data_IF_667982930655
#
_entry.id   IF_667982930655
#
_cell.length_a   1.000
_cell.length_b   1.000
_cell.length_c   1.000
_cell.angle_alpha   90.00
_cell.angle_beta   90.00
_cell.angle_gamma   90.00
#
_symmetry.space_group_name_H-M   'P 1'
#
loop_
_entity.id
_entity.type
_entity.pdbx_description
1 polymer ?
#
# COMPACT_ATOMS: atom_id res chain seq x y z
N UNK A 1 -23.30 13.26 1.12
CA UNK A 1 -21.59 13.07 2.08
C UNK A 1 -20.62 13.44 1.20
N UNK A 2 -20.61 14.87 0.82
CA UNK A 2 -19.57 15.91 -0.06
C UNK A 2 -19.33 17.19 1.02
N UNK A 3 -19.23 16.92 1.54
CA UNK A 3 -19.31 18.34 2.67
C UNK A 3 -17.89 17.92 3.57
N UNK A 4 -17.75 16.38 3.68
CA UNK A 4 -16.18 16.40 4.21
C UNK A 4 -14.90 16.46 2.97
N UNK A 5 -14.12 18.01 3.40
CA UNK A 5 -12.89 17.77 3.15
C UNK A 5 -11.57 17.04 3.74
N UNK A 6 -10.91 16.90 3.09
CA UNK A 6 -10.25 15.00 3.63
C UNK A 6 -8.54 15.86 3.29
N UNK A 7 -7.62 15.70 4.02
CA UNK A 7 -6.35 16.57 3.80
C UNK A 7 -5.83 15.86 2.73
N UNK A 8 -5.21 16.47 2.02
CA UNK A 8 -4.28 16.30 0.37
C UNK A 8 -3.71 14.76 1.00
N UNK A 9 -2.96 14.41 1.84
CA UNK A 9 -2.03 13.61 2.20
C UNK A 9 -2.76 12.15 2.44
N UNK A 10 -4.06 12.18 2.36
CA UNK A 10 -5.06 11.19 2.63
C UNK A 10 -5.90 10.45 1.52
N UNK A 11 -5.62 11.13 0.51
CA UNK A 11 -5.72 10.67 -0.80
C UNK A 11 -7.31 10.81 -1.00
N UNK A 12 -8.11 9.81 -1.76
CA UNK A 12 -9.56 10.42 -2.52
C UNK A 12 -10.10 9.50 -0.78
N UNK A 13 -11.47 9.97 -0.34
CA UNK A 13 -12.56 9.27 0.50
C UNK A 13 -12.49 7.68 -0.44
N UNK A 14 -12.88 6.57 0.56
CA UNK A 14 -13.05 5.19 0.16
C UNK A 14 -14.80 5.26 -0.47
N UNK A 15 -14.76 5.71 -1.76
CA UNK A 15 -16.78 5.60 -2.17
C UNK A 15 -17.26 4.31 -2.00
N UNK A 16 -18.10 4.24 -2.87
CA UNK A 16 -18.98 2.86 -2.30
C UNK A 16 -18.71 1.76 -2.49
N UNK A 17 -18.00 1.31 -0.84
CA UNK A 17 -17.32 -0.22 -1.05
C UNK A 17 -18.05 -1.01 -1.66
N UNK A 18 -19.18 -1.42 -1.78
CA UNK A 18 -20.50 -1.80 -2.50
C UNK A 18 -20.02 -2.41 -3.78
N UNK A 19 -18.94 -1.84 -4.51
CA UNK A 19 -19.31 -1.87 -5.86
C UNK A 19 -18.27 -2.90 -6.24
N UNK A 20 -19.09 -4.21 -6.69
CA UNK A 20 -18.20 -5.62 -7.16
C UNK A 20 -18.19 -7.11 -6.58
N UNK A 21 -18.04 -8.19 -7.13
CA UNK A 21 -17.37 -9.50 -6.65
C UNK A 21 -16.24 -8.89 -6.20
N UNK A 22 -15.95 -9.55 -4.56
CA UNK A 22 -14.77 -9.58 -4.10
C UNK A 22 -14.44 -8.27 -3.67
N UNK A 23 -14.87 -7.33 -3.28
CA UNK A 23 -14.37 -5.93 -2.42
C UNK A 23 -13.03 -5.45 -4.07
N UNK A 24 -13.36 -5.78 -4.84
CA UNK A 24 -12.21 -5.77 -5.90
C UNK A 24 -11.97 -4.41 -6.47
N UNK A 25 -12.89 -3.12 -6.12
CA UNK A 25 -12.73 -1.38 -6.49
C UNK A 25 -11.79 -0.61 -5.43
N UNK A 26 -11.04 -1.05 -4.42
CA UNK A 26 -10.37 -0.59 -3.57
C UNK A 26 -8.99 -0.97 -4.14
N UNK A 27 -8.16 -0.25 -3.86
CA UNK A 27 -6.53 -0.20 -3.92
C UNK A 27 -6.12 -0.12 -2.39
N UNK A 28 -5.19 -1.23 -2.47
CA UNK A 28 -4.45 -1.38 -1.09
C UNK A 28 -4.49 -0.18 -0.70
N UNK A 29 -3.74 0.66 -0.40
CA UNK A 29 -3.76 2.15 0.21
C UNK A 29 -5.39 2.70 0.31
N UNK A 30 -6.50 2.38 -0.33
CA UNK A 30 -7.07 3.01 -0.15
C UNK A 30 -8.04 2.23 1.22
N UNK A 31 -7.50 0.64 1.08
CA UNK A 31 -7.83 -0.18 2.25
C UNK A 31 -7.37 -0.11 3.69
N UNK A 32 -5.86 0.31 2.67
CA UNK A 32 -5.12 1.03 4.40
C UNK A 32 -5.82 2.84 5.01
N UNK A 33 -6.39 3.29 4.60
CA UNK A 33 -7.12 4.86 4.72
C UNK A 33 -8.55 4.08 5.41
N UNK A 34 -8.81 3.41 4.75
CA UNK A 34 -10.36 2.86 5.54
C UNK A 34 -10.01 2.72 6.78
N UNK A 35 -9.29 1.19 7.05
CA UNK A 35 -9.14 0.49 8.44
C UNK A 35 -8.23 1.90 9.44
N UNK A 36 -7.64 2.39 9.13
CA UNK A 36 -6.77 3.03 9.84
C UNK A 36 -7.58 4.36 10.26
N UNK A 37 -8.62 4.94 9.94
CA UNK A 37 -9.60 5.97 10.60
C UNK A 37 -10.69 6.24 10.01
N UNK A 38 -11.58 5.01 8.89
CA UNK A 38 -12.81 5.30 9.08
C UNK A 38 -13.33 4.06 9.73
N UNK A 39 -13.12 2.86 9.06
CA UNK A 39 -13.69 1.94 10.13
C UNK A 39 -14.17 1.50 11.05
N UNK A 40 -13.55 2.12 12.14
CA UNK A 40 -13.78 2.17 13.69
C UNK A 40 -15.46 2.86 13.51
N UNK A 41 -15.33 4.27 13.06
CA UNK A 41 -16.40 5.25 13.29
C UNK A 41 -17.44 4.47 11.93
N UNK A 42 -17.19 4.48 11.52
CA UNK A 42 -17.92 4.15 10.05
C UNK A 42 -19.32 2.66 10.49
N UNK A 43 -18.91 1.71 11.03
CA UNK A 43 -19.57 0.42 11.43
C UNK A 43 -19.61 -0.13 12.44
N UNK A 44 -19.46 1.15 13.66
CA UNK A 44 -19.47 1.28 14.84
C UNK A 44 -20.84 0.54 14.89
N UNK A 45 -21.83 1.45 14.92
CA UNK A 45 -23.05 0.91 15.11
C UNK A 45 -23.84 0.44 14.19
N UNK A 46 -22.88 -0.76 13.45
CA UNK A 46 -23.46 -1.53 12.79
C UNK A 46 -23.03 -3.09 12.94
N UNK A 47 -22.46 -3.14 13.56
CA UNK A 47 -21.09 -4.46 14.58
C UNK A 47 -21.75 -4.88 15.78
N UNK A 48 -22.00 -5.63 15.62
CA UNK A 48 -22.35 -6.95 17.04
C UNK A 48 -21.00 -6.65 17.89
N UNK A 49 -21.14 -7.07 18.54
CA UNK A 49 -19.96 -6.80 20.01
C UNK A 49 -19.29 -7.50 19.80
N UNK A 50 -19.18 -8.61 19.25
CA UNK A 50 -17.78 -9.70 18.89
C UNK A 50 -17.27 -9.17 17.82
N UNK A 51 -18.07 -8.65 16.87
CA UNK A 51 -17.37 -8.48 15.44
C UNK A 51 -16.66 -6.67 15.71
N UNK A 52 -16.84 -5.76 16.68
CA UNK A 52 -16.41 -4.38 16.91
C UNK A 52 -14.89 -4.99 17.56
N UNK A 53 -15.22 -6.17 18.60
CA UNK A 53 -13.63 -6.31 19.36
C UNK A 53 -12.65 -6.82 18.34
N UNK A 54 -13.08 -7.78 17.14
CA UNK A 54 -12.33 -8.34 15.91
C UNK A 54 -12.09 -6.71 15.62
N UNK A 55 -12.57 -5.63 15.05
CA UNK A 55 -12.32 -4.44 14.01
C UNK A 55 -11.63 -3.81 14.92
N UNK A 56 -11.51 -3.57 16.60
CA UNK A 56 -11.21 -2.76 17.46
C UNK A 56 -9.39 -3.46 17.13
N UNK A 57 -9.15 -4.60 17.37
CA UNK A 57 -7.85 -5.53 17.33
C UNK A 57 -7.48 -5.14 15.88
N UNK A 58 -8.13 -5.84 14.93
CA UNK A 58 -7.72 -5.26 13.45
C UNK A 58 -6.91 -4.05 12.98
N UNK A 59 -7.90 -3.07 13.44
CA UNK A 59 -7.05 -1.59 13.49
C UNK A 59 -6.05 -1.21 14.00
N UNK A 60 -6.20 -1.52 15.73
CA UNK A 60 -4.98 -1.76 16.10
C UNK A 60 -3.93 -2.30 15.52
N UNK A 61 -3.76 -3.17 14.96
CA UNK A 61 -2.57 -4.60 14.46
C UNK A 61 -2.19 -3.51 13.29
N UNK A 62 -3.14 -2.85 12.19
CA UNK A 62 -3.18 -2.00 11.00
C UNK A 62 -1.74 -1.11 11.78
N UNK A 63 -2.62 -0.29 12.76
CA UNK A 63 -1.93 1.18 12.85
C UNK A 63 -0.06 1.08 13.87
N UNK A 64 -0.24 -0.27 13.87
CA UNK A 64 1.45 -0.90 14.02
C UNK A 64 1.84 -1.14 13.21
N UNK A 65 1.45 -2.36 12.46
CA UNK A 65 2.21 -2.70 11.37
C UNK A 65 2.65 -1.54 10.02
N UNK A 66 1.64 -0.96 9.73
CA UNK A 66 2.26 0.59 8.81
C UNK A 66 2.67 1.42 9.11
N UNK A 67 3.43 1.59 10.28
CA UNK A 67 4.66 2.31 10.76
C UNK A 67 5.78 1.92 10.26
N UNK A 68 6.58 3.34 9.82
CA UNK A 68 7.84 3.39 9.34
C UNK A 68 8.67 2.87 10.33
N UNK A 69 8.46 3.18 11.28
CA UNK A 69 9.29 3.03 12.48
C UNK A 69 8.78 2.12 13.46
N UNK A 70 8.89 0.89 13.60
CA UNK A 70 8.15 0.06 14.95
C UNK A 70 9.12 -0.11 15.66
N UNK A 71 8.26 -0.20 17.18
CA UNK A 71 9.21 -0.99 18.67
C UNK A 71 9.07 -2.63 18.31
N UNK A 72 9.87 -3.41 19.06
CA UNK A 72 9.41 -4.33 19.50
C UNK A 72 8.52 -5.16 20.44
N UNK A 73 7.97 -4.41 21.24
CA UNK A 73 7.06 -4.24 22.50
C UNK A 73 5.86 -4.12 21.66
N UNK A 74 5.88 -3.17 19.89
CA UNK A 74 4.66 -2.66 19.63
C UNK A 74 4.37 -3.96 18.69
N UNK A 75 5.40 -4.54 17.52
CA UNK A 75 5.49 -5.77 16.93
C UNK A 75 5.13 -6.92 18.18
N UNK A 76 5.05 -6.87 19.19
CA UNK A 76 4.40 -8.24 20.05
C UNK A 76 3.26 -8.05 20.15
N UNK A 77 2.87 -6.91 20.39
CA UNK A 77 1.43 -6.69 20.82
C UNK A 77 0.67 -7.10 19.45
N UNK A 78 0.86 -6.55 18.30
CA UNK A 78 0.26 -6.53 16.64
C UNK A 78 0.18 -8.37 16.61
N UNK A 79 1.52 -8.83 16.95
CA UNK A 79 1.01 -10.65 16.78
C UNK A 79 0.08 -11.28 18.06
N UNK A 80 0.18 -10.57 19.13
CA UNK A 80 -0.85 -11.15 20.51
C UNK A 80 -2.14 -11.06 19.65
N UNK A 81 -2.07 -9.55 19.27
CA UNK A 81 -3.79 -9.40 18.88
C UNK A 81 -4.22 -9.96 17.64
N UNK A 82 -2.90 -10.55 16.33
CA UNK A 82 -3.74 -11.07 15.40
C UNK A 82 -4.07 -12.75 15.83
N UNK A 83 -3.73 -13.13 17.13
CA UNK A 83 -3.69 -14.32 17.61
C UNK A 83 -5.25 -14.32 18.01
N UNK A 84 -5.77 -13.77 18.71
CA UNK A 84 -6.71 -12.97 19.50
C UNK A 84 -7.72 -13.26 18.49
N UNK A 85 -7.50 -12.06 17.10
CA UNK A 85 -8.34 -12.25 16.13
C UNK A 85 -9.02 -13.25 15.43
N UNK A 86 -7.75 -14.22 15.15
CA UNK A 86 -7.88 -15.70 14.57
C UNK A 86 -8.69 -16.30 14.96
N UNK A 87 -8.27 -16.82 16.25
CA UNK A 87 -8.99 -17.18 17.42
C UNK A 87 -10.45 -17.42 17.55
N UNK A 88 -10.88 -15.49 17.18
CA UNK A 88 -12.39 -15.09 17.68
C UNK A 88 -13.48 -15.35 16.32
N UNK A 89 -12.13 -15.21 15.23
CA UNK A 89 -12.69 -15.81 13.73
C UNK A 89 -13.63 -17.04 13.65
N UNK A 90 -12.50 -18.31 14.40
CA UNK A 90 -12.85 -19.23 14.51
C UNK A 90 -14.19 -19.90 14.94
N UNK A 91 -14.29 -18.90 16.36
CA UNK A 91 -15.02 -19.28 17.02
C UNK A 91 -16.34 -18.38 16.56
N UNK A 92 -16.61 -17.73 16.03
CA UNK A 92 -17.96 -16.95 15.62
C UNK A 92 -18.10 -17.80 14.35
N UNK A 93 -17.13 -17.74 13.44
CA UNK A 93 -17.79 -18.26 11.68
C UNK A 93 -17.39 -19.06 11.47
N UNK A 94 -16.45 -20.56 12.30
CA UNK A 94 -15.88 -21.25 11.95
C UNK A 94 -14.73 -21.37 11.71
N UNK A 95 -14.36 -22.90 11.63
CA UNK A 95 -12.35 -22.82 10.79
C UNK A 95 -12.29 -22.92 9.42
N UNK A 96 -13.61 -22.95 8.69
CA UNK A 96 -13.41 -22.97 7.10
C UNK A 96 -13.82 -21.40 7.06
N UNK A 97 -13.21 -20.37 7.75
CA UNK A 97 -12.83 -19.04 7.56
C UNK A 97 -11.45 -18.37 7.99
N UNK A 98 -10.84 -19.58 8.03
CA UNK A 98 -9.36 -19.43 8.87
C UNK A 98 -8.84 -19.78 7.41
N UNK A 99 -8.33 -18.80 6.30
CA UNK A 99 -7.64 -18.49 5.30
C UNK A 99 -6.43 -18.98 5.30
N UNK A 100 -5.79 -19.35 4.27
CA UNK A 100 -4.15 -19.12 4.52
C UNK A 100 -3.59 -17.65 4.59
N UNK A 101 -4.16 -16.49 3.92
CA UNK A 101 -3.43 -15.51 4.20
C UNK A 101 -4.08 -15.17 5.74
N UNK A 102 -4.83 -15.48 6.50
CA UNK A 102 -4.77 -15.45 7.92
C UNK A 102 -3.74 -15.79 8.78
N UNK A 103 -3.62 -17.10 8.56
CA UNK A 103 -2.49 -17.85 8.54
C UNK A 103 -1.09 -16.95 8.49
N UNK A 104 -0.79 -16.98 7.50
CA UNK A 104 -0.20 -15.82 6.97
C UNK A 104 0.43 -14.81 7.37
N UNK A 105 -0.67 -14.29 8.26
CA UNK A 105 -0.51 -12.63 8.45
C UNK A 105 0.46 -12.90 10.50
N UNK A 106 0.05 -13.99 11.08
CA UNK A 106 0.67 -14.46 12.11
C UNK A 106 2.14 -14.50 11.85
N UNK A 107 3.00 -14.34 10.95
CA UNK A 107 4.32 -14.40 10.32
C UNK A 107 4.83 -13.22 10.14
N UNK A 108 3.93 -12.66 9.93
CA UNK A 108 4.83 -10.59 10.16
C UNK A 108 5.41 -10.15 10.58
N UNK A 109 5.14 -10.85 12.12
CA UNK A 109 6.10 -10.41 12.97
C UNK A 109 7.26 -10.73 13.09
N UNK A 110 7.77 -12.18 12.58
CA UNK A 110 8.87 -12.88 12.25
C UNK A 110 9.54 -11.96 11.09
N UNK A 111 9.17 -12.11 9.92
CA UNK A 111 9.47 -11.22 8.98
C UNK A 111 10.02 -9.78 8.90
N UNK A 112 9.46 -8.86 10.08
CA UNK A 112 9.88 -7.75 10.47
C UNK A 112 10.61 -7.81 11.03
N UNK A 113 11.27 -8.71 11.75
CA UNK A 113 12.49 -8.73 12.51
C UNK A 113 13.88 -9.54 12.03
N UNK A 114 13.71 -9.89 10.54
CA UNK A 114 14.00 -10.35 9.18
C UNK A 114 14.94 -9.41 8.61
N UNK A 115 13.36 -8.56 8.14
CA UNK A 115 13.49 -7.41 7.39
C UNK A 115 13.13 -6.36 7.39
N UNK A 116 13.30 -5.74 8.44
CA UNK A 116 12.71 -4.54 9.19
C UNK A 116 11.69 -4.52 9.18
N UNK A 117 10.78 -3.19 9.46
CA UNK A 117 9.47 -2.74 9.46
C UNK A 117 8.51 -2.80 7.54
N UNK A 118 7.30 -3.46 8.18
CA UNK A 118 6.76 -3.87 6.98
C UNK A 118 7.13 -2.74 5.68
N UNK A 119 7.00 -1.49 6.07
CA UNK A 119 6.72 -0.30 5.01
C UNK A 119 8.33 -0.66 4.02
N UNK A 120 9.24 -1.63 4.72
CA UNK A 120 10.46 -1.55 3.62
C UNK A 120 10.32 -3.00 2.80
N UNK A 121 9.84 -3.59 2.63
CA UNK A 121 9.20 -4.95 1.86
C UNK A 121 7.72 -5.04 1.47
N UNK A 122 7.29 -4.55 1.55
CA UNK A 122 5.49 -3.98 1.03
C UNK A 122 5.40 -4.13 -0.28
N UNK A 123 4.54 -5.00 -0.94
CA UNK A 123 4.75 -4.84 -2.52
C UNK A 123 4.08 -3.29 -3.14
N UNK A 124 3.55 -2.23 -2.23
CA UNK A 124 2.74 -1.18 -2.87
C UNK A 124 3.88 -0.64 -4.07
N UNK A 125 5.18 -0.62 -3.59
CA UNK A 125 5.96 0.20 -4.64
C UNK A 125 6.37 -0.60 -5.66
N UNK A 126 6.39 -1.70 -5.74
CA UNK A 126 6.31 -2.58 -6.59
C UNK A 126 4.89 -2.78 -7.35
N UNK A 127 3.85 -2.59 -7.05
CA UNK A 127 3.01 -2.65 -7.75
C UNK A 127 2.79 -1.23 -8.61
N UNK A 128 3.09 -0.12 -8.15
CA UNK A 128 3.26 1.21 -8.58
C UNK A 128 3.94 0.83 -10.23
N UNK A 129 5.05 0.58 -9.65
CA UNK A 129 6.42 0.15 -10.85
C UNK A 129 5.73 -0.97 -11.77
N UNK A 130 4.66 -1.97 -11.78
CA UNK A 130 3.90 -2.52 -12.74
C UNK A 130 2.91 -1.73 -13.65
N UNK A 131 2.09 -1.01 -12.42
CA UNK A 131 1.28 -0.12 -13.06
C UNK A 131 1.72 1.08 -14.25
N UNK A 132 3.08 1.29 -13.62
CA UNK A 132 3.95 2.10 -14.61
C UNK A 132 3.89 1.62 -15.96
N UNK A 133 4.69 0.23 -15.45
CA UNK A 133 5.82 -0.27 -16.83
C UNK A 133 4.69 -0.86 -17.76
N UNK A 134 3.47 -1.53 -17.39
CA UNK A 134 2.10 -1.24 -18.09
C UNK A 134 1.27 -0.68 -18.97
N UNK A 135 1.43 0.93 -18.31
CA UNK A 135 1.18 1.67 -18.85
C UNK A 135 1.77 2.12 -20.37
N UNK A 136 3.21 1.68 -20.57
CA UNK A 136 4.01 2.33 -21.86
C UNK A 136 3.55 1.00 -22.77
N UNK A 137 3.22 1.81 -23.70
CA UNK A 137 2.95 1.62 -25.02
C UNK A 137 3.62 0.55 -25.75
N UNK A 138 3.43 -0.24 -25.97
CA UNK A 138 4.41 -1.62 -26.14
C UNK A 138 3.37 -2.27 -27.50
N UNK A 139 4.61 -3.47 -28.28
CA UNK A 139 4.42 -3.99 -29.28
C UNK A 139 3.51 -5.64 -29.09
N UNK A 140 3.58 -5.71 -27.62
CA UNK A 140 2.73 -6.88 -27.18
C UNK A 140 4.01 -8.35 -27.59
N UNK A 141 4.67 -7.96 -27.93
CA UNK A 141 6.03 -9.09 -28.93
C UNK A 141 6.89 -9.39 -28.04
N UNK A 142 7.80 -8.73 -27.71
CA UNK A 142 9.33 -8.56 -26.91
C UNK A 142 9.39 -7.07 -25.62
N UNK A 143 8.81 -7.45 -24.83
CA UNK A 143 8.60 -6.17 -23.68
C UNK A 143 9.29 -6.29 -22.66
N UNK A 144 10.56 -7.20 -22.84
CA UNK A 144 11.14 -6.65 -22.32
C UNK A 144 12.68 -5.68 -22.81
N UNK A 145 12.56 -6.42 -23.98
CA UNK A 145 13.89 -5.46 -25.04
C UNK A 145 13.29 -3.85 -25.30
N UNK A 146 11.61 -4.08 -25.41
CA UNK A 146 11.45 -2.61 -26.03
C UNK A 146 11.50 -1.86 -24.49
N UNK A 147 11.70 -2.04 -22.94
CA UNK A 147 11.60 -1.44 -22.01
C UNK A 147 13.06 -1.12 -21.89
N UNK A 148 14.19 -2.20 -22.08
CA UNK A 148 15.19 -1.64 -21.88
C UNK A 148 15.87 -0.68 -23.08
N UNK A 149 15.47 -0.86 -24.06
CA UNK A 149 15.63 0.33 -25.38
C UNK A 149 15.26 2.01 -24.71
N UNK A 150 13.81 1.67 -24.09
CA UNK A 150 13.15 3.28 -23.73
C UNK A 150 13.61 3.15 -22.66
N UNK A 151 14.52 2.96 -21.21
CA UNK A 151 15.24 3.17 -20.49
C UNK A 151 16.62 3.50 -20.60
N UNK A 152 17.18 2.99 -21.51
CA UNK A 152 18.66 3.19 -21.95
C UNK A 152 18.73 4.66 -22.93
N UNK A 153 17.55 4.86 -24.32
CA UNK A 153 17.37 6.33 -24.46
C UNK A 153 17.00 7.62 -23.74
N UNK A 154 16.08 7.22 -22.49
CA UNK A 154 15.83 8.55 -21.61
C UNK A 154 17.04 8.18 -20.62
N UNK A 155 17.76 7.48 -20.23
CA UNK A 155 19.07 7.94 -19.85
C UNK A 155 20.07 8.67 -20.69
N UNK A 156 20.74 8.43 -22.02
CA UNK A 156 21.08 9.36 -22.90
C UNK A 156 20.75 10.37 -22.95
N UNK A 157 18.80 10.84 -23.49
CA UNK A 157 18.26 11.84 -22.79
C UNK A 157 18.68 12.88 -21.84
N UNK A 158 18.98 12.21 -20.45
CA UNK A 158 19.11 13.17 -19.38
C UNK A 158 20.50 13.53 -19.57
N UNK A 159 21.25 12.54 -19.87
CA UNK A 159 22.60 12.69 -19.69
C UNK A 159 23.30 14.05 -20.99
N UNK A 160 22.14 14.24 -22.03
CA UNK A 160 22.65 15.03 -22.76
C UNK A 160 22.00 16.52 -22.56
N UNK A 161 20.85 16.71 -21.54
CA UNK A 161 20.42 17.59 -21.50
C UNK A 161 21.18 18.02 -19.72
N UNK A 162 21.71 17.64 -19.04
CA UNK A 162 22.37 17.54 -17.74
C UNK A 162 23.75 18.22 -18.69
N UNK A 163 24.45 17.85 -19.39
CA UNK A 163 25.68 18.00 -19.96
C UNK A 163 25.38 19.71 -20.91
N UNK A 164 24.22 19.69 -21.58
CA UNK A 164 23.93 21.01 -22.48
C UNK A 164 23.52 22.43 -21.34
N UNK A 165 22.89 21.83 -20.04
CA UNK A 165 22.56 23.22 -18.97
C UNK A 165 23.91 23.38 -18.35
N UNK A 166 25.25 22.74 -18.54
CA UNK A 166 26.64 23.15 -18.03
C UNK A 166 27.28 24.56 -19.25
N UNK A 167 26.84 24.61 -20.70
CA UNK A 167 26.99 24.85 -22.08
C UNK A 167 26.20 25.95 -22.23
N UNK A 168 25.85 26.94 -21.25
CA UNK A 168 25.31 28.44 -21.82
C UNK A 168 26.39 28.95 -22.10
N UNK A 169 26.87 28.57 -22.97
CA UNK A 169 28.08 29.61 -23.83
C UNK A 169 27.14 30.22 -24.76
N UNK A 170 26.13 29.93 -24.99
CA UNK A 170 25.34 30.34 -25.98
C UNK A 170 25.14 32.08 -25.76
N UNK A 171 25.26 32.78 -24.70
CA UNK A 171 24.78 34.11 -24.58
C UNK A 171 26.55 34.98 -24.24
N UNK A 172 27.31 34.36 -25.11
CA UNK A 172 28.79 34.88 -25.20
C UNK A 172 29.05 35.23 -26.56
N UNK A 173 27.74 34.64 -27.52
CA UNK A 173 28.12 34.95 -28.40
C UNK A 173 26.81 36.62 -29.27
N UNK A 174 26.41 36.68 -28.39
CA UNK A 174 25.54 38.21 -28.77
C UNK A 174 26.16 39.57 -28.62
N UNK A 175 27.32 39.35 -27.49
CA UNK A 175 28.07 40.77 -27.03
C UNK A 175 29.28 40.85 -28.22
N UNK A 176 29.09 40.41 -29.42
CA UNK A 176 30.00 40.83 -30.65
C UNK A 176 29.64 41.50 -31.85
#
# INVERSE_FOLDING_TARGET
MDEFKVPSDLGRIPGKIHCGEGFSNFTADQWRNFFLIYATVALWNHLPGKDRKILTYFVRVCTILVRRIVEINDMKEAHKLLIKIIKLIKECYGEEKITPNLHLSLHLCECSYDYGPLYSFWCFSFERMNGLLGSLPNSHRQIELELMRRLMTEAQINDIINSSSSEVIGLKLLDK
#
